data_IF_374227540280
#
_entry.id   IF_374227540280
#
_cell.length_a   1.000
_cell.length_b   1.000
_cell.length_c   1.000
_cell.angle_alpha   90.00
_cell.angle_beta   90.00
_cell.angle_gamma   90.00
#
_symmetry.space_group_name_H-M   'P 1'
#
loop_
_entity.id
_entity.type
_entity.pdbx_description
1 polymer ?
#
# COMPACT_ATOMS: atom_id res chain seq x y z
N UNK A 1 6.83 -16.44 -12.57
CA UNK A 1 7.18 -15.11 -12.59
C UNK A 1 7.35 -14.70 -11.28
N UNK A 2 8.97 -14.13 -10.56
CA UNK A 2 8.12 -13.72 -9.29
C UNK A 2 7.45 -12.50 -9.00
N UNK A 3 7.17 -12.19 -7.93
CA UNK A 3 6.39 -10.97 -7.51
C UNK A 3 7.55 -10.27 -7.57
N UNK A 4 7.07 -8.53 -7.87
CA UNK A 4 7.93 -7.30 -7.74
C UNK A 4 7.97 -6.82 -6.46
N UNK A 5 6.67 -7.80 -5.17
CA UNK A 5 6.31 -7.43 -4.21
C UNK A 5 7.00 -8.31 -2.99
N UNK A 6 7.97 -9.44 -3.78
CA UNK A 6 8.66 -10.48 -2.74
C UNK A 6 9.90 -9.85 -1.40
N UNK A 7 10.10 -8.74 -2.09
CA UNK A 7 11.43 -7.57 -0.99
C UNK A 7 10.49 -7.53 0.24
N UNK A 8 9.45 -7.84 0.64
CA UNK A 8 8.24 -7.62 1.83
C UNK A 8 8.26 -8.80 2.38
N UNK A 9 8.39 -10.02 1.94
CA UNK A 9 8.26 -11.39 2.66
C UNK A 9 8.71 -11.73 3.86
N UNK A 10 9.53 -11.14 4.16
CA UNK A 10 10.00 -11.48 5.29
C UNK A 10 9.69 -10.76 6.33
N UNK A 11 9.35 -9.14 6.32
CA UNK A 11 9.32 -8.33 7.08
C UNK A 11 7.92 -7.65 7.30
N UNK A 12 7.04 -7.87 6.20
CA UNK A 12 5.39 -7.85 5.76
C UNK A 12 5.16 -8.83 4.85
N UNK A 13 5.37 -10.39 5.31
CA UNK A 13 3.86 -11.06 4.11
C UNK A 13 3.03 -10.51 3.99
N UNK A 14 1.87 -10.20 4.54
CA UNK A 14 0.51 -9.53 4.52
C UNK A 14 0.51 -8.66 3.47
N UNK A 15 1.91 -7.94 3.41
CA UNK A 15 1.98 -7.12 1.91
C UNK A 15 2.19 -7.36 0.67
N UNK A 16 3.32 -8.44 1.12
CA UNK A 16 4.07 -8.82 -0.07
C UNK A 16 2.62 -9.73 -0.68
N UNK A 17 1.86 -10.47 0.32
CA UNK A 17 0.87 -11.76 -0.47
C UNK A 17 -0.48 -10.82 -1.14
N UNK A 18 -0.66 -9.35 -0.32
CA UNK A 18 -1.56 -8.68 -1.23
C UNK A 18 -0.99 -8.04 -2.76
N UNK A 19 0.02 -7.69 -2.48
CA UNK A 19 0.96 -7.44 -3.71
C UNK A 19 0.46 -8.13 -5.04
N UNK A 20 1.19 -9.57 -4.70
CA UNK A 20 1.03 -10.59 -5.32
C UNK A 20 0.29 -11.11 -6.02
N UNK A 21 -0.97 -11.05 -5.19
CA UNK A 21 -2.48 -11.28 -5.52
C UNK A 21 -2.86 -9.91 -6.41
N UNK A 22 -2.47 -9.08 -6.43
CA UNK A 22 -2.65 -7.70 -7.21
C UNK A 22 -2.37 -7.77 -8.45
N UNK A 23 -0.70 -8.53 -8.76
CA UNK A 23 -0.11 -8.21 -9.85
C UNK A 23 -1.17 -9.34 -11.02
N UNK A 24 -1.30 -10.97 -9.96
CA UNK A 24 -2.24 -12.05 -10.39
C UNK A 24 -3.63 -11.79 -11.17
N UNK A 25 -4.07 -10.78 -10.33
CA UNK A 25 -5.74 -10.93 -10.87
C UNK A 25 -5.90 -9.17 -11.64
N UNK A 26 -4.37 -8.69 -11.82
CA UNK A 26 -4.41 -7.17 -13.10
C UNK A 26 -5.25 -7.30 -14.23
N UNK A 27 -5.02 -8.66 -14.76
CA UNK A 27 -5.74 -8.61 -15.84
C UNK A 27 -6.97 -9.67 -16.16
N UNK A 28 -6.92 -10.45 -15.62
CA UNK A 28 -8.02 -11.65 -15.47
C UNK A 28 -9.09 -11.34 -14.43
N UNK A 29 -8.81 -10.80 -13.31
CA UNK A 29 -10.28 -9.84 -12.47
C UNK A 29 -9.44 -8.90 -11.70
N UNK A 30 -9.72 -7.79 -12.87
CA UNK A 30 -9.25 -6.33 -12.30
C UNK A 30 -10.20 -5.66 -11.26
N UNK A 31 -11.54 -6.34 -10.82
CA UNK A 31 -11.81 -5.91 -9.66
C UNK A 31 -11.11 -6.63 -8.53
N UNK A 32 -10.83 -7.82 -8.26
CA UNK A 32 -10.08 -7.92 -7.33
C UNK A 32 -9.21 -7.49 -7.18
N UNK A 33 -8.26 -7.39 -8.40
CA UNK A 33 -6.77 -6.31 -8.50
C UNK A 33 -6.59 -4.88 -7.59
N UNK A 34 -7.66 -4.01 -8.02
CA UNK A 34 -8.21 -2.80 -7.34
C UNK A 34 -8.73 -3.24 -5.86
N UNK A 35 -9.56 -4.51 -5.23
CA UNK A 35 -9.38 -4.56 -3.86
C UNK A 35 -8.17 -4.66 -3.45
N UNK A 36 -7.39 -5.83 -3.70
CA UNK A 36 -5.71 -5.83 -3.04
C UNK A 36 -4.65 -4.97 -3.20
N UNK A 37 -4.93 -3.73 -3.93
CA UNK A 37 -4.19 -2.81 -4.31
C UNK A 37 -4.71 -1.49 -2.95
N UNK A 38 -6.17 -1.99 -2.77
CA UNK A 38 -6.86 -0.90 -1.39
C UNK A 38 -6.46 -1.36 -0.21
N UNK A 39 -6.30 -2.46 -0.10
CA UNK A 39 -6.12 -3.54 0.80
C UNK A 39 -4.73 -3.18 1.44
N UNK A 40 -3.62 -3.46 0.49
CA UNK A 40 -2.18 -2.46 0.88
C UNK A 40 -2.20 -1.42 1.59
N UNK A 41 -3.06 -0.31 1.10
CA UNK A 41 -2.75 1.41 1.02
C UNK A 41 -3.89 1.16 2.95
N UNK A 42 -4.67 0.08 3.26
CA UNK A 42 -5.59 -0.32 4.47
C UNK A 42 -4.99 -0.47 5.18
N UNK A 43 -3.79 -1.67 4.76
CA UNK A 43 -2.53 -2.24 5.81
C UNK A 43 -1.74 -1.10 5.99
N UNK A 44 -0.97 -1.04 5.33
CA UNK A 44 -0.03 -0.03 5.55
C UNK A 44 -0.17 1.02 6.46
N UNK A 45 -1.71 2.03 6.75
CA UNK A 45 -1.93 2.97 7.37
C UNK A 45 -2.02 2.24 8.84
N UNK A 46 -3.02 0.98 8.50
CA UNK A 46 -3.00 0.49 9.89
C UNK A 46 -1.77 0.29 11.11
N UNK A 47 -0.60 -0.34 10.05
CA UNK A 47 0.69 -0.80 10.93
C UNK A 47 1.72 0.58 11.47
N UNK A 48 1.46 1.80 10.89
CA UNK A 48 1.73 2.78 10.88
C UNK A 48 1.39 3.29 12.28
N UNK A 49 0.06 3.51 12.57
CA UNK A 49 -0.79 3.56 13.88
C UNK A 49 -0.21 2.95 14.85
N UNK A 50 -0.21 1.36 14.83
CA UNK A 50 0.34 0.74 15.78
C UNK A 50 2.08 0.75 16.13
N UNK A 51 2.75 0.31 14.69
CA UNK A 51 4.15 1.38 15.10
C UNK A 51 4.68 2.38 15.91
N UNK A 52 4.19 3.30 15.69
CA UNK A 52 4.46 4.21 15.85
C UNK A 52 3.33 4.50 17.40
N UNK A 53 2.11 3.91 17.94
CA UNK A 53 1.21 4.24 19.09
C UNK A 53 0.49 5.02 19.27
N UNK A 54 0.37 5.35 17.76
CA UNK A 54 -0.41 6.84 17.88
C UNK A 54 -1.84 5.95 18.17
N UNK A 55 -3.14 7.31 18.83
CA UNK A 55 -4.08 6.95 19.11
C UNK A 55 -4.95 7.11 17.95
N UNK A 56 -5.85 6.29 17.94
CA UNK A 56 -7.19 6.37 16.63
C UNK A 56 -7.86 7.79 16.64
N UNK A 57 -7.99 8.71 15.51
CA UNK A 57 -8.66 9.87 15.89
C UNK A 57 -10.22 8.81 15.94
N UNK A 58 -11.13 10.29 16.67
CA UNK A 58 -12.31 10.03 17.11
C UNK A 58 -12.87 10.17 16.03
N UNK A 59 -13.26 10.18 14.52
CA UNK A 59 -13.70 9.52 13.26
C UNK A 59 -12.83 8.48 12.83
N UNK A 60 -13.13 7.64 13.33
CA UNK A 60 -12.23 6.13 12.74
C UNK A 60 -12.53 6.02 11.28
N UNK A 61 -12.63 6.93 10.40
CA UNK A 61 -13.02 6.22 9.05
C UNK A 61 -11.22 6.36 8.53
N UNK A 62 -10.90 5.80 7.34
CA UNK A 62 -10.02 5.55 6.75
C UNK A 62 -9.23 7.20 6.58
N UNK A 63 -10.03 7.89 6.24
CA UNK A 63 -9.79 9.90 5.65
C UNK A 63 -8.91 10.06 6.86
N UNK A 64 -9.88 10.00 7.94
CA UNK A 64 -9.45 10.49 9.37
C UNK A 64 -8.22 9.91 9.72
N UNK A 65 -8.34 8.32 9.79
CA UNK A 65 -6.58 7.84 9.74
C UNK A 65 -5.35 8.67 8.72
N UNK A 66 -5.74 8.51 7.60
CA UNK A 66 -4.49 9.05 6.64
C UNK A 66 -4.66 10.69 7.17
N UNK A 67 -5.53 11.22 7.52
CA UNK A 67 -5.21 13.29 7.91
C UNK A 67 -4.26 12.88 9.35
N UNK A 68 -4.87 12.06 9.76
CA UNK A 68 -3.78 12.28 11.25
C UNK A 68 -2.60 11.54 10.90
N UNK A 69 -2.18 10.81 10.17
CA UNK A 69 -0.73 10.37 10.07
C UNK A 69 0.09 11.49 9.08
N UNK A 70 -0.36 12.24 8.44
CA UNK A 70 0.05 13.70 7.73
C UNK A 70 0.05 14.72 9.26
N UNK A 71 -0.95 15.10 9.81
CA UNK A 71 -0.67 15.96 10.85
C UNK A 71 0.08 15.57 11.64
N UNK A 72 0.23 14.56 12.19
CA UNK A 72 1.56 13.64 13.08
C UNK A 72 2.96 13.79 11.88
N UNK A 73 3.20 14.26 11.10
CA UNK A 73 4.25 14.58 10.35
C UNK A 73 4.78 12.92 9.83
N UNK A 74 4.12 11.96 10.14
CA UNK A 74 4.38 11.08 9.43
C UNK A 74 4.78 10.40 8.16
N UNK A 75 3.47 11.24 6.94
CA UNK A 75 3.20 10.95 5.88
C UNK A 75 3.31 12.45 5.49
N UNK A 76 3.87 12.42 4.15
CA UNK A 76 3.79 13.15 3.66
C UNK A 76 2.48 13.40 2.46
N UNK A 77 2.18 14.64 2.01
CA UNK A 77 0.70 14.99 1.13
C UNK A 77 0.58 14.36 -0.04
N UNK A 78 1.84 13.95 -0.99
CA UNK A 78 1.90 13.32 -1.31
C UNK A 78 1.60 11.55 -1.66
N UNK A 79 1.59 11.36 -1.01
CA UNK A 79 1.79 9.73 -0.45
C UNK A 79 0.37 9.52 0.00
N UNK A 80 0.21 10.32 1.30
CA UNK A 80 -1.62 10.69 1.63
C UNK A 80 -2.50 10.40 0.14
N UNK A 81 -1.61 11.28 -0.81
CA UNK A 81 -2.64 11.04 -2.12
C UNK A 81 -3.16 10.13 -2.57
N UNK A 82 -1.98 9.48 -2.87
CA UNK A 82 -1.68 7.96 -3.28
C UNK A 82 -2.36 7.06 -2.26
N UNK A 83 -2.34 7.01 -1.05
CA UNK A 83 -3.48 6.53 0.00
C UNK A 83 -4.39 6.33 -0.58
N UNK A 84 -5.15 7.92 -0.90
CA UNK A 84 -6.68 8.34 -1.04
C UNK A 84 -7.14 7.61 -1.88
N UNK A 85 -6.13 7.54 -3.47
CA UNK A 85 -6.21 7.06 -4.56
C UNK A 85 -6.39 5.63 -4.30
N UNK A 86 -6.03 4.78 -3.58
CA UNK A 86 -6.06 3.08 -3.84
C UNK A 86 -7.30 2.96 -3.00
N UNK A 87 -7.52 3.65 -1.63
CA UNK A 87 -8.95 3.52 -1.05
C UNK A 87 -9.91 4.31 -2.08
N UNK A 88 -9.94 4.83 -3.19
CA UNK A 88 -11.05 5.38 -3.42
C UNK A 88 -11.29 4.50 -4.66
N UNK A 89 -10.60 3.50 -5.33
CA UNK A 89 -10.65 2.43 -6.57
C UNK A 89 -11.23 1.35 -5.94
N UNK A 90 -10.51 1.04 -4.41
CA UNK A 90 -11.57 -0.39 -3.52
C UNK A 90 -12.93 0.00 -3.37
N UNK A 91 -13.16 1.17 -2.85
CA UNK A 91 -14.66 1.50 -2.46
C UNK A 91 -15.54 1.37 -3.89
N UNK A 92 -14.92 1.48 -4.94
CA UNK A 92 -15.22 1.60 -6.33
C UNK A 92 -15.81 -0.06 -6.74
N UNK A 93 -15.00 -0.66 -6.46
CA UNK A 93 -14.67 -1.83 -6.90
C UNK A 93 -15.67 -2.80 -5.88
N UNK A 94 -15.71 -2.99 -4.51
CA UNK A 94 -16.71 -2.74 -3.31
C UNK A 94 -18.25 -2.53 -3.54
N UNK A 95 -17.84 -1.36 -3.80
CA UNK A 95 -19.62 -1.62 -3.93
C UNK A 95 -20.21 -1.24 -5.20
N UNK A 96 -19.28 -0.38 -5.85
CA UNK A 96 -20.06 -0.44 -7.96
C UNK A 96 -19.67 -1.90 -8.18
N UNK A 97 -19.04 -2.74 -8.06
CA UNK A 97 -18.52 -3.82 -8.62
C UNK A 97 -17.39 -3.65 -10.05
N UNK A 98 -17.18 -2.26 -9.49
CA UNK A 98 -16.34 -1.70 -10.62
C UNK A 98 -14.69 -2.58 -11.09
N UNK A 99 -14.52 -2.30 -12.33
CA UNK A 99 -13.27 -3.12 -12.68
C UNK A 99 -12.96 -2.37 -13.82
N UNK A 100 -11.37 -2.29 -13.77
CA UNK A 100 -10.67 -1.61 -14.78
C UNK A 100 -8.88 -2.33 -14.57
N UNK A 101 -9.18 -2.83 -15.83
CA UNK A 101 -7.51 -2.93 -16.01
C UNK A 101 -6.81 -1.90 -16.14
N UNK A 102 -7.20 -0.63 -16.97
CA UNK A 102 -6.27 0.36 -17.27
C UNK A 102 -5.93 1.02 -15.51
N UNK A 103 -7.09 1.15 -14.82
CA UNK A 103 -6.61 1.56 -13.50
C UNK A 103 -5.94 0.33 -12.61
N UNK A 104 -5.89 -0.63 -12.49
CA UNK A 104 -4.81 -1.97 -12.03
C UNK A 104 -3.29 -1.44 -12.41
N UNK A 105 -3.05 -0.87 -13.67
CA UNK A 105 -2.17 -0.82 -14.32
C UNK A 105 -1.70 0.08 -13.98
N UNK A 106 -2.14 1.33 -13.47
CA UNK A 106 -1.81 2.90 -13.49
C UNK A 106 -1.34 2.69 -11.55
N UNK A 107 -2.10 1.86 -10.83
CA UNK A 107 -2.31 2.17 -9.10
C UNK A 107 -1.08 0.66 -8.94
N UNK A 108 -0.70 0.08 -9.59
CA UNK A 108 0.44 -1.40 -9.27
C UNK A 108 1.52 -0.50 -9.08
N UNK A 109 2.57 0.30 -10.07
CA UNK A 109 3.55 0.90 -9.61
C UNK A 109 3.42 1.30 -8.41
N UNK A 110 2.33 2.40 -8.39
CA UNK A 110 1.90 3.83 -6.75
C UNK A 110 1.92 2.30 -5.42
N UNK A 111 1.20 1.50 -5.74
CA UNK A 111 1.13 0.74 -4.30
C UNK A 111 2.64 -0.07 -4.12
N UNK A 112 3.63 -0.25 -4.89
CA UNK A 112 4.77 -0.69 -5.44
C UNK A 112 5.74 0.39 -4.59
N UNK A 113 5.68 1.38 -5.16
CA UNK A 113 6.48 2.60 -4.40
C UNK A 113 6.02 3.06 -2.70
N UNK A 114 4.40 2.64 -2.92
CA UNK A 114 4.48 3.12 -1.35
C UNK A 114 4.35 1.86 -0.18
N UNK A 115 4.71 0.38 -1.05
CA UNK A 115 5.76 -0.37 0.13
C UNK A 115 7.15 -0.77 0.10
N UNK A 116 7.92 0.25 -0.65
CA UNK A 116 9.30 0.29 -0.86
C UNK A 116 9.39 1.38 0.06
N UNK A 117 8.55 3.07 -0.21
CA UNK A 117 8.64 3.79 0.72
C UNK A 117 8.95 3.47 2.50
N UNK A 118 7.31 2.05 2.45
CA UNK A 118 6.88 1.60 3.88
C UNK A 118 7.97 0.92 4.07
N UNK A 119 8.16 -0.21 3.67
CA UNK A 119 10.28 -0.93 3.63
C UNK A 119 11.17 -0.37 3.96
N UNK A 120 11.17 1.05 3.79
CA UNK A 120 12.76 1.78 4.12
C UNK A 120 12.69 2.90 5.62
N UNK A 121 11.28 2.86 5.67
CA UNK A 121 10.82 3.74 6.95
C UNK A 121 10.33 2.46 8.14
N UNK A 122 9.97 1.82 8.20
CA UNK A 122 9.25 0.94 9.14
C UNK A 122 10.21 -0.81 9.11
N UNK A 123 10.51 -0.94 8.21
CA UNK A 123 11.72 -2.24 8.13
C UNK A 123 12.84 -2.08 8.04
N UNK A 124 13.89 -2.61 6.77
CA UNK A 124 15.29 -2.54 6.39
C UNK A 124 15.30 -1.14 5.83
N UNK A 125 15.76 -0.17 6.63
CA UNK A 125 16.38 1.76 6.13
C UNK A 125 17.21 1.07 5.36
N UNK A 126 18.06 -0.25 4.90
CA UNK A 126 18.65 -0.08 3.88
C UNK A 126 18.72 -0.51 2.65
N UNK A 127 17.16 -1.12 2.39
CA UNK A 127 16.63 -1.27 1.36
C UNK A 127 16.90 -0.40 0.35
N UNK A 128 17.70 -0.70 -0.52
CA UNK A 128 17.54 -0.07 -2.25
C UNK A 128 16.47 -0.28 -2.81
N UNK A 129 15.89 0.88 -3.43
CA UNK A 129 14.67 0.68 -4.57
C UNK A 129 15.22 -0.62 -5.73
N UNK A 130 14.09 -0.73 -6.23
CA UNK A 130 14.22 -1.50 -7.72
C UNK A 130 12.83 -1.16 -8.55
N UNK A 131 13.18 -1.17 -9.89
CA UNK A 131 12.52 -0.53 -10.49
C UNK A 131 10.65 -1.57 -11.13
N UNK A 132 10.07 -0.84 -10.62
CA UNK A 132 8.38 -2.35 -10.81
C UNK A 132 8.52 -2.65 -12.42
N UNK A 133 8.72 -3.62 -12.83
CA UNK A 133 8.06 -4.21 -13.89
C UNK A 133 6.69 -4.96 -13.99
N UNK A 134 6.26 -4.09 -14.68
CA UNK A 134 4.82 -4.64 -14.99
C UNK A 134 4.37 -6.48 -15.58
N UNK A 135 3.84 -6.77 -14.94
CA UNK A 135 3.56 -8.54 -15.28
C UNK A 135 3.08 -8.09 -16.65
N UNK A 136 3.77 -9.38 -17.48
CA UNK A 136 2.81 -9.75 -18.71
C UNK A 136 1.46 -10.34 -19.20
N UNK A 137 0.55 -10.02 -20.13
CA UNK A 137 -0.97 -10.54 -19.90
C UNK A 137 -0.37 -12.03 -19.78
N UNK A 138 0.10 -12.91 -20.74
CA UNK A 138 0.11 -14.17 -21.00
C UNK A 138 0.40 -15.14 -19.81
N UNK A 139 0.33 -14.47 -18.11
CA UNK A 139 0.97 -15.30 -17.28
C UNK A 139 0.10 -15.57 -16.32
N UNK A 140 -1.54 -15.43 -16.34
CA UNK A 140 -2.01 -14.76 -15.20
C UNK A 140 -3.42 -15.46 -15.37
N UNK A 141 -3.85 -16.93 -15.67
CA UNK A 141 -4.94 -17.93 -15.72
C UNK A 141 -4.62 -19.02 -14.53
N UNK A 142 -4.53 -18.39 -13.50
CA UNK A 142 -4.31 -19.61 -12.49
C UNK A 142 -5.89 -19.21 -11.51
N UNK A 143 -6.66 -20.52 -11.84
CA UNK A 143 -7.48 -20.63 -10.57
C UNK A 143 -7.39 -20.77 -9.13
N UNK A 144 -7.51 -19.21 -8.36
CA UNK A 144 -7.28 -19.07 -6.46
C UNK A 144 -8.44 -19.44 -6.08
N UNK A 145 -7.61 -20.64 -5.48
CA UNK A 145 -9.31 -20.62 -4.25
C UNK A 145 -9.57 -19.43 -3.01
N UNK A 146 -10.72 -18.45 -3.50
CA UNK A 146 -10.31 -17.67 -2.51
C UNK A 146 -10.69 -17.41 -1.67
N UNK A 147 -11.29 -19.02 -0.66
CA UNK A 147 -11.84 -19.31 0.49
C UNK A 147 -10.43 -19.47 1.24
N UNK A 148 -9.59 -19.98 0.77
CA UNK A 148 -7.83 -20.34 1.40
C UNK A 148 -7.19 -19.38 1.02
N UNK A 149 -7.88 -18.29 0.75
CA UNK A 149 -6.74 -16.76 0.06
C UNK A 149 -6.89 -16.17 1.26
N UNK A 150 -8.49 -15.82 1.39
CA UNK A 150 -9.36 -15.02 2.56
C UNK A 150 -8.65 -15.44 3.94
N UNK A 151 -8.62 -16.85 4.26
CA UNK A 151 -8.03 -17.68 5.44
C UNK A 151 -6.79 -17.11 5.91
N UNK A 152 -6.16 -16.98 4.47
CA UNK A 152 -4.60 -16.56 4.34
C UNK A 152 -3.93 -15.47 5.00
N UNK A 153 -4.69 -14.55 4.13
CA UNK A 153 -4.54 -13.08 4.50
C UNK A 153 -5.08 -12.45 5.73
N UNK A 154 -5.78 -13.23 6.43
CA UNK A 154 -6.30 -13.45 7.88
C UNK A 154 -5.37 -13.04 8.55
N UNK A 155 -4.98 -14.40 8.71
CA UNK A 155 -3.85 -15.07 9.58
C UNK A 155 -2.79 -14.08 9.47
N UNK A 156 -2.15 -13.58 7.77
CA UNK A 156 -0.63 -12.54 7.98
C UNK A 156 -1.16 -11.36 8.18
N UNK A 157 -2.35 -11.07 8.44
CA UNK A 157 -2.80 -9.53 8.81
C UNK A 157 -2.44 -9.46 10.43
N UNK A 158 -3.38 -10.88 10.97
CA UNK A 158 -3.13 -10.98 12.64
C UNK A 158 -2.02 -10.85 12.40
N UNK A 159 -0.89 -11.54 12.24
CA UNK A 159 0.67 -11.54 12.56
C UNK A 159 1.10 -10.54 12.24
N UNK A 160 0.74 -9.75 11.08
CA UNK A 160 1.47 -8.73 10.95
C UNK A 160 1.49 -7.14 12.31
N UNK A 161 0.42 -7.23 12.59
CA UNK A 161 -0.36 -6.68 13.61
C UNK A 161 0.40 -6.93 14.78
N UNK A 162 0.55 -8.43 15.68
CA UNK A 162 1.09 -8.63 16.57
C UNK A 162 2.41 -8.25 16.37
N UNK A 163 3.22 -8.54 15.20
CA UNK A 163 4.82 -7.61 15.03
C UNK A 163 4.70 -6.50 15.45
N UNK A 164 3.87 -5.84 14.46
CA UNK A 164 3.52 -3.92 14.47
C UNK A 164 3.91 -4.00 16.60
N UNK A 165 3.30 -4.44 17.44
CA UNK A 165 2.99 -3.90 18.16
C UNK A 165 3.87 -4.55 19.23
N UNK A 166 4.43 -5.61 18.86
CA UNK A 166 5.77 -5.85 19.75
C UNK A 166 7.03 -5.26 19.26
N UNK A 167 7.03 -4.60 18.24
CA UNK A 167 8.00 -4.06 17.86
C UNK A 167 8.99 -2.78 18.86
N UNK A 168 10.01 -3.09 18.80
CA UNK A 168 10.78 -1.48 19.33
C UNK A 168 10.57 -0.25 18.76
N UNK A 169 10.37 0.62 19.80
CA UNK A 169 9.89 2.02 19.59
C UNK A 169 11.05 3.11 19.13
N UNK A 170 10.43 3.27 17.95
CA UNK A 170 11.42 4.62 17.47
C UNK A 170 11.10 5.85 17.68
N UNK A 171 11.90 7.00 18.00
CA UNK A 171 11.54 7.71 18.41
C UNK A 171 10.94 8.83 17.48
N UNK A 172 9.76 8.76 17.89
CA UNK A 172 9.12 9.75 16.97
C UNK A 172 9.35 10.65 16.11
N UNK A 173 10.62 11.69 16.47
CA UNK A 173 11.57 12.41 15.55
C UNK A 173 12.46 11.76 14.62
N UNK A 174 13.00 10.61 14.62
CA UNK A 174 13.75 10.02 14.01
C UNK A 174 12.69 9.27 13.16
N UNK A 175 11.30 8.59 13.30
CA UNK A 175 10.57 8.12 12.42
C UNK A 175 10.20 9.35 11.38
N UNK A 176 10.08 10.45 11.57
CA UNK A 176 9.29 11.65 10.59
C UNK A 176 10.94 11.92 9.68
N UNK A 177 11.85 11.61 10.46
CA UNK A 177 13.02 12.50 8.93
C UNK A 177 13.13 11.21 8.52
N UNK A 178 12.99 9.69 8.87
CA UNK A 178 13.25 9.15 7.87
C UNK A 178 12.15 8.71 6.70
N UNK A 179 10.96 8.92 7.22
CA UNK A 179 9.85 8.95 6.23
C UNK A 179 10.00 10.06 5.18
N UNK A 180 10.41 11.10 5.83
CA UNK A 180 10.29 12.35 4.87
C UNK A 180 11.63 12.56 4.05
N UNK A 181 12.56 11.85 4.34
CA UNK A 181 13.82 11.69 3.44
C UNK A 181 13.50 10.63 2.75
N UNK A 182 13.04 9.40 2.78
CA UNK A 182 12.56 8.60 1.73
C UNK A 182 11.68 8.74 0.53
N UNK A 183 10.78 9.43 1.67
CA UNK A 183 9.48 10.05 0.56
C UNK A 183 10.54 10.94 -0.48
N UNK A 184 11.23 12.06 -0.28
CA UNK A 184 11.92 12.80 -1.09
C UNK A 184 12.95 12.32 -2.19
N UNK A 185 13.89 11.01 -1.34
CA UNK A 185 14.11 10.58 -2.43
C UNK A 185 13.54 9.46 -3.69
N UNK A 186 12.35 8.99 -3.20
CA UNK A 186 12.03 7.73 -3.82
C UNK A 186 11.87 8.40 -5.58
N UNK A 187 12.47 7.68 -6.59
CA UNK A 187 11.71 7.98 -7.70
C UNK A 187 9.93 7.79 -7.79
N UNK A 188 9.46 8.68 -8.71
CA UNK A 188 7.97 8.61 -9.31
C UNK A 188 7.69 8.90 -10.50
N UNK A 189 7.06 7.64 -10.89
CA UNK A 189 6.49 7.74 -12.03
C UNK A 189 5.95 8.75 -12.72
N UNK A 190 5.85 8.87 -13.82
CA UNK A 190 5.08 9.96 -14.93
C UNK A 190 3.77 9.81 -14.26
N UNK A 191 2.73 8.51 -14.11
CA UNK A 191 1.92 8.24 -14.17
C UNK A 191 1.40 8.90 -12.77
N UNK A 192 2.45 8.29 -11.46
CA UNK A 192 2.21 8.87 -10.25
C UNK A 192 1.92 10.49 -10.28
N UNK A 193 2.95 11.00 -10.96
CA UNK A 193 3.14 12.82 -10.92
C UNK A 193 2.41 13.28 -11.21
N UNK A 194 1.32 12.41 -12.77
CA UNK A 194 0.53 13.10 -13.50
C UNK A 194 -1.08 12.72 -11.97
N UNK A 195 -0.96 11.49 -11.62
CA UNK A 195 -1.91 11.51 -10.44
C UNK A 195 -2.20 12.37 -9.18
N UNK A 196 -1.16 12.92 -8.80
CA UNK A 196 -0.59 13.44 -7.63
C UNK A 196 -0.99 15.20 -7.69
N UNK A 197 -0.83 15.55 -8.99
CA UNK A 197 -1.04 16.81 -9.80
C UNK A 197 -2.69 17.13 -9.73
N UNK A 198 -3.18 16.08 -10.11
CA UNK A 198 -4.73 16.39 -10.74
C UNK A 198 -5.36 15.83 -9.28
N UNK A 199 -4.96 15.21 -8.63
CA UNK A 199 -5.84 14.83 -7.46
C UNK A 199 -5.87 16.17 -6.30
N UNK A 200 -4.56 17.20 -6.38
CA UNK A 200 -4.22 18.22 -6.00
C UNK A 200 -4.85 19.14 -6.36
N UNK A 201 -5.15 18.99 -7.46
CA UNK A 201 -5.54 20.55 -8.46
C UNK A 201 -7.43 20.45 -8.18
N UNK A 202 -8.05 19.00 -8.08
CA UNK A 202 -9.55 18.70 -7.93
C UNK A 202 -9.97 19.22 -6.30
N UNK A 203 -8.96 19.59 -4.89
CA UNK A 203 -9.28 19.65 -3.76
C UNK A 203 -8.80 21.75 -3.61
N UNK A 204 -8.83 22.24 -4.94
CA UNK A 204 -8.76 23.58 -4.87
C UNK A 204 -10.00 24.23 -5.12
#
# INVERSE_FOLDING_TARGET
>A
MVSNFEFLEKDFPVLANFGELAEKYCYSDSNSCLMKLGMIGETIVNLMFTYDRIALPQDNTAVARIDTLVREGLLTRDLATILHGLRKVRNKAVHENYSSVTDGKNFLPMAYGMCEWFMQTYGDWSYIHKDYVMPEESVMAVAIDKTAEEKKEAELAKQAEENAANAPKVAQEERKNQAYKVANQRPKTEAETRFIIDEQLRMV
#
